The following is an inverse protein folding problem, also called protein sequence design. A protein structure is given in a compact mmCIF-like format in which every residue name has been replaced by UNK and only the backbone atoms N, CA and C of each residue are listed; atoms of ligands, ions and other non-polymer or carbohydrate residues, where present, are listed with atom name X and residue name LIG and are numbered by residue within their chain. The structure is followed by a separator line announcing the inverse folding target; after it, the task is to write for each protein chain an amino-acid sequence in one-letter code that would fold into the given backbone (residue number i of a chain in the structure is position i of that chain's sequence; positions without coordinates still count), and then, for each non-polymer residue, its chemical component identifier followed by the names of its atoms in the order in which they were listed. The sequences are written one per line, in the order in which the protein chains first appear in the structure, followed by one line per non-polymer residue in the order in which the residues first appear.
data_IF_085478398902
#
_entry.id   IF_085478398902
#
_cell.length_a   1.000
_cell.length_b   1.000
_cell.length_c   1.000
_cell.angle_alpha   90.00
_cell.angle_beta   90.00
_cell.angle_gamma   90.00
#
_symmetry.space_group_name_H-M   'P 1'
#
loop_
_entity.id
_entity.type
_entity.pdbx_description
1 polymer ?
#
# COMPACT_ATOMS: atom_id res chain seq x y z
N UNK A 1 -9.74 -67.20 -30.23
CA UNK A 1 -9.67 -67.11 -29.17
C UNK A 1 -8.85 -66.08 -28.38
N UNK A 2 -7.78 -66.16 -29.36
CA UNK A 2 -6.37 -65.00 -28.58
C UNK A 2 -7.06 -63.49 -28.69
N UNK A 3 -7.34 -63.68 -29.70
CA UNK A 3 -7.92 -62.50 -30.39
C UNK A 3 -8.85 -61.56 -29.81
N UNK A 4 -9.66 -61.97 -28.94
CA UNK A 4 -10.91 -61.84 -27.97
C UNK A 4 -10.08 -61.59 -26.74
N UNK A 5 -9.65 -62.57 -26.20
CA UNK A 5 -8.63 -61.83 -24.91
C UNK A 5 -7.90 -60.91 -25.19
N UNK A 6 -7.13 -60.76 -26.01
CA UNK A 6 -6.16 -59.26 -26.82
C UNK A 6 -7.09 -58.13 -26.81
N UNK A 7 -8.42 -58.07 -27.30
CA UNK A 7 -9.27 -57.04 -27.44
C UNK A 7 -10.08 -56.24 -25.96
N UNK A 8 -10.04 -57.74 -24.98
CA UNK A 8 -10.36 -57.38 -23.90
C UNK A 8 -9.45 -56.57 -22.87
N UNK A 9 -8.89 -57.66 -22.84
CA UNK A 9 -7.38 -56.71 -22.41
C UNK A 9 -6.96 -55.30 -23.04
N UNK A 10 -6.73 -55.10 -24.16
CA UNK A 10 -7.19 -53.48 -24.46
C UNK A 10 -7.60 -53.06 -23.67
N UNK A 11 -8.97 -53.26 -24.12
CA UNK A 11 -10.38 -52.35 -23.19
C UNK A 11 -9.68 -52.10 -22.09
N UNK A 12 -9.57 -52.93 -21.25
CA UNK A 12 -9.45 -53.01 -19.84
C UNK A 12 -7.88 -51.63 -19.46
N UNK A 13 -7.12 -51.83 -20.91
CA UNK A 13 -6.31 -50.94 -20.56
C UNK A 13 -6.07 -49.39 -21.06
N UNK A 14 -6.99 -49.29 -21.95
CA UNK A 14 -7.67 -47.88 -22.31
C UNK A 14 -8.89 -47.51 -21.18
N UNK A 15 -9.30 -48.14 -20.62
CA UNK A 15 -9.95 -47.39 -19.46
C UNK A 15 -9.63 -46.95 -17.97
N UNK A 16 -8.06 -47.82 -17.93
CA UNK A 16 -7.30 -47.20 -17.07
C UNK A 16 -6.50 -46.05 -17.84
N UNK A 17 -6.53 -45.68 -18.74
CA UNK A 17 -5.77 -44.95 -19.11
C UNK A 17 -6.49 -43.39 -19.35
N UNK A 18 -7.72 -44.05 -19.59
CA UNK A 18 -8.57 -43.03 -19.59
C UNK A 18 -9.26 -42.20 -17.99
N UNK A 19 -9.30 -43.29 -16.75
CA UNK A 19 -9.48 -43.44 -15.80
C UNK A 19 -7.66 -42.03 -15.03
N UNK A 20 -6.93 -42.93 -15.55
CA UNK A 20 -5.49 -41.58 -14.84
C UNK A 20 -5.69 -40.17 -15.78
N UNK A 21 -6.27 -40.19 -17.58
CA UNK A 21 -5.77 -39.29 -17.45
C UNK A 21 -7.26 -38.20 -17.32
N UNK A 22 -8.57 -38.59 -16.80
CA UNK A 22 -9.53 -37.99 -16.36
C UNK A 22 -8.93 -37.30 -14.48
N UNK A 23 -8.16 -38.26 -14.15
CA UNK A 23 -7.65 -38.01 -12.70
C UNK A 23 -6.45 -36.61 -12.85
N UNK A 24 -5.73 -36.80 -13.72
CA UNK A 24 -5.08 -35.94 -13.63
C UNK A 24 -5.27 -34.56 -14.55
N UNK A 25 -6.39 -35.12 -15.26
CA UNK A 25 -6.98 -33.09 -15.13
C UNK A 25 -7.77 -32.47 -14.20
N UNK A 26 -8.32 -33.32 -13.25
CA UNK A 26 -9.18 -32.70 -12.28
C UNK A 26 -8.11 -32.14 -11.01
N UNK A 27 -6.56 -33.05 -10.72
CA UNK A 27 -5.76 -32.78 -10.33
C UNK A 27 -5.38 -31.20 -11.12
N UNK A 28 -5.14 -31.55 -12.22
CA UNK A 28 -4.42 -29.97 -12.38
C UNK A 28 -5.18 -28.64 -12.40
N UNK A 29 -6.90 -29.44 -12.63
CA UNK A 29 -7.88 -27.92 -12.02
C UNK A 29 -7.35 -27.44 -11.07
N UNK A 30 -7.56 -28.64 -9.82
CA UNK A 30 -7.11 -28.03 -8.78
C UNK A 30 -5.88 -27.43 -8.38
N UNK A 31 -4.89 -27.93 -9.07
CA UNK A 31 -3.82 -27.00 -8.68
C UNK A 31 -3.61 -25.32 -9.40
N UNK A 32 -4.26 -25.34 -10.48
CA UNK A 32 -4.31 -24.23 -11.22
C UNK A 32 -5.88 -23.18 -9.89
N UNK A 33 -6.64 -23.57 -9.62
CA UNK A 33 -7.38 -23.08 -8.92
C UNK A 33 -6.66 -22.72 -7.14
N UNK A 34 -5.90 -23.52 -6.87
CA UNK A 34 -4.97 -23.00 -5.98
C UNK A 34 -4.16 -22.30 -5.98
N UNK A 35 -3.46 -21.96 -7.22
CA UNK A 35 -2.43 -20.70 -7.47
C UNK A 35 -3.16 -19.87 -7.79
N UNK A 36 -4.30 -19.61 -8.39
CA UNK A 36 -4.93 -18.53 -8.27
C UNK A 36 -5.61 -18.30 -6.83
N UNK A 37 -6.11 -18.86 -5.98
CA UNK A 37 -5.81 -18.52 -4.55
C UNK A 37 -4.74 -18.18 -3.65
N UNK A 38 -3.72 -18.37 -4.00
CA UNK A 38 -2.46 -18.07 -3.86
C UNK A 38 -2.25 -16.35 -4.26
N UNK A 39 -2.28 -16.69 -5.57
CA UNK A 39 -1.98 -15.04 -6.15
C UNK A 39 -2.89 -14.14 -5.89
N UNK A 40 -4.11 -14.41 -5.56
CA UNK A 40 -5.40 -13.40 -4.76
C UNK A 40 -4.79 -12.90 -3.36
N UNK A 41 -4.70 -13.91 -2.92
CA UNK A 41 -4.04 -13.80 -1.59
C UNK A 41 -2.89 -12.52 -0.75
N UNK A 42 -1.73 -13.18 -2.42
CA UNK A 42 -0.38 -12.11 -2.17
C UNK A 42 -1.06 -10.91 -3.12
N UNK A 43 -1.60 -10.30 -3.97
CA UNK A 43 -2.35 -9.19 -4.31
C UNK A 43 -3.28 -8.38 -3.14
N UNK A 44 -3.73 -9.27 -2.10
CA UNK A 44 -4.43 -8.55 -1.42
C UNK A 44 -3.42 -8.48 0.16
N UNK A 45 -2.47 -8.81 0.46
CA UNK A 45 -1.11 -8.40 0.91
C UNK A 45 -0.44 -7.44 0.85
N UNK A 46 0.19 -7.05 -0.87
CA UNK A 46 0.72 -6.27 -1.28
C UNK A 46 -0.19 -4.87 -1.29
N UNK A 47 -1.86 -5.26 -1.46
CA UNK A 47 -2.62 -3.92 -1.14
C UNK A 47 -2.66 -3.53 -0.03
N UNK A 48 -3.00 -4.04 1.38
CA UNK A 48 -3.21 -4.14 2.62
C UNK A 48 -1.88 -2.91 2.73
N UNK A 49 -0.41 -3.95 2.82
CA UNK A 49 0.72 -3.21 2.71
C UNK A 49 0.94 -2.06 2.51
N UNK A 50 0.29 -1.71 1.11
CA UNK A 50 0.74 -0.55 0.86
C UNK A 50 -0.37 0.94 1.13
N UNK A 51 -1.69 -0.26 1.62
CA UNK A 51 -2.71 0.89 2.47
C UNK A 51 -1.79 1.21 3.50
N UNK A 52 -1.50 0.69 4.60
CA UNK A 52 -0.70 0.77 5.67
C UNK A 52 -0.04 1.81 5.57
N UNK A 53 1.19 1.61 4.66
CA UNK A 53 2.47 2.09 4.65
C UNK A 53 1.88 3.65 4.26
N UNK A 54 0.91 3.85 3.44
CA UNK A 54 0.12 5.23 3.11
C UNK A 54 -0.31 5.71 4.55
N UNK A 55 -1.44 5.34 5.62
CA UNK A 55 -1.70 5.59 6.40
C UNK A 55 -1.11 6.21 7.79
N UNK A 56 0.38 5.33 7.50
CA UNK A 56 1.11 5.97 8.48
C UNK A 56 1.96 6.78 7.92
N UNK A 57 2.62 6.65 6.08
CA UNK A 57 3.04 8.54 5.87
C UNK A 57 1.91 9.60 5.96
N UNK A 58 0.64 9.30 5.77
CA UNK A 58 -0.20 10.78 5.99
C UNK A 58 -0.17 10.82 7.27
N UNK A 59 -0.05 9.67 8.41
CA UNK A 59 -0.23 10.34 10.01
C UNK A 59 1.30 11.20 10.52
N UNK A 60 2.15 10.52 9.54
CA UNK A 60 3.40 11.12 9.89
C UNK A 60 3.59 12.85 9.44
N UNK A 61 3.29 12.73 8.34
CA UNK A 61 3.16 13.90 7.85
C UNK A 61 1.94 15.12 8.52
N UNK A 62 1.18 14.58 8.83
CA UNK A 62 0.30 15.12 9.98
C UNK A 62 0.90 15.78 11.00
N UNK A 63 1.62 14.70 12.03
CA UNK A 63 2.08 14.71 13.13
C UNK A 63 3.23 15.97 13.06
N UNK A 64 4.02 16.32 11.86
CA UNK A 64 5.25 17.39 11.43
C UNK A 64 4.50 18.57 10.82
N UNK A 65 3.45 18.66 10.25
CA UNK A 65 2.35 20.00 10.32
C UNK A 65 2.28 20.27 11.64
N UNK A 66 1.93 19.74 12.71
CA UNK A 66 1.28 20.00 13.83
C UNK A 66 2.04 20.82 14.37
N UNK A 67 3.53 20.12 14.05
CA UNK A 67 4.75 20.42 14.84
C UNK A 67 5.44 21.78 13.93
N UNK A 68 5.50 21.74 13.12
CA UNK A 68 5.43 23.03 12.17
C UNK A 68 4.77 24.10 12.28
N UNK A 69 3.72 24.04 12.86
CA UNK A 69 2.30 24.92 12.86
C UNK A 69 2.52 25.48 14.58
N UNK A 70 3.01 24.53 15.57
CA UNK A 70 3.12 25.30 16.56
C UNK A 70 3.59 25.92 16.96
N UNK A 71 5.35 25.68 16.06
CA UNK A 71 5.91 26.42 16.15
C UNK A 71 6.04 27.96 15.27
N UNK A 72 5.64 27.86 14.53
CA UNK A 72 5.32 28.78 13.82
C UNK A 72 4.44 29.78 14.64
N UNK A 73 3.14 29.10 15.71
CA UNK A 73 2.20 30.35 16.10
C UNK A 73 2.98 30.47 17.49
N UNK A 74 4.23 29.90 17.99
CA UNK A 74 4.96 30.61 19.13
C UNK A 74 5.55 31.71 18.47
N UNK A 75 6.17 31.47 17.25
CA UNK A 75 7.12 32.64 17.05
C UNK A 75 6.25 33.81 16.68
N UNK A 76 5.18 33.55 15.96
CA UNK A 76 4.20 34.60 15.90
C UNK A 76 3.72 35.25 17.25
N UNK A 77 3.43 34.83 17.98
CA UNK A 77 3.58 35.33 19.88
C UNK A 77 4.43 35.69 20.37
N UNK A 78 5.79 35.71 19.98
CA UNK A 78 7.11 35.81 20.70
C UNK A 78 6.95 37.46 19.90
N UNK A 79 6.75 37.14 18.56
CA UNK A 79 7.20 38.47 17.49
C UNK A 79 5.76 39.90 17.88
N UNK A 80 4.81 39.30 18.54
CA UNK A 80 3.59 39.99 18.68
C UNK A 80 3.94 40.78 20.42
N UNK A 81 4.03 39.90 21.34
CA UNK A 81 4.49 40.04 22.84
C UNK A 81 4.79 41.20 23.17
N UNK A 82 5.58 41.90 22.18
CA UNK A 82 6.67 42.85 22.59
C UNK A 82 8.13 42.93 23.53
N UNK A 83 8.17 41.36 23.82
CA UNK A 83 9.38 40.83 24.43
C UNK A 83 10.76 41.28 23.89
N UNK A 84 10.90 40.95 22.43
CA UNK A 84 11.49 41.17 21.69
C UNK A 84 11.65 42.53 21.07
N UNK A 85 12.87 43.83 21.66
CA UNK A 85 12.42 44.68 20.73
C UNK A 85 13.41 44.88 19.91
N UNK A 86 15.04 44.15 19.52
CA UNK A 86 15.69 44.18 18.69
C UNK A 86 15.29 43.96 17.28
N UNK A 87 15.32 45.10 16.72
CA UNK A 87 15.28 45.14 14.66
C UNK A 87 15.86 44.09 14.40
N UNK A 88 16.71 43.44 14.81
CA UNK A 88 17.59 42.29 13.79
C UNK A 88 16.84 40.75 14.28
N UNK A 89 16.42 41.15 15.61
CA UNK A 89 16.02 39.93 15.98
C UNK A 89 14.18 39.76 15.90
N UNK A 90 13.58 40.58 15.23
CA UNK A 90 12.16 41.20 14.94
C UNK A 90 12.78 40.64 13.32
N UNK A 91 13.34 40.97 12.87
CA UNK A 91 13.26 40.74 11.73
C UNK A 91 13.65 39.25 11.31
N UNK A 92 14.66 38.41 11.83
CA UNK A 92 14.86 36.88 12.03
C UNK A 92 13.40 36.21 12.36
N UNK A 93 12.70 36.62 13.41
CA UNK A 93 11.62 36.13 13.48
C UNK A 93 10.63 36.08 12.82
N UNK A 94 10.76 37.04 11.68
CA UNK A 94 9.87 37.10 10.76
C UNK A 94 10.42 36.29 9.69
N UNK A 95 11.04 36.25 9.14
CA UNK A 95 12.27 35.37 8.15
C UNK A 95 11.93 33.66 8.66
N UNK A 96 11.96 33.35 9.97
CA UNK A 96 11.55 32.56 10.73
C UNK A 96 10.11 31.61 10.21
N UNK A 97 8.93 32.85 10.98
CA UNK A 97 8.05 32.34 10.27
C UNK A 97 7.38 32.23 9.12
N UNK A 98 8.26 32.96 7.93
CA UNK A 98 7.92 32.69 6.53
C UNK A 98 8.47 31.47 6.17
N UNK A 99 9.75 31.18 6.41
CA UNK A 99 10.07 29.76 6.26
C UNK A 99 9.38 28.72 7.17
N UNK A 100 8.44 28.73 8.19
CA UNK A 100 8.00 27.90 8.86
C UNK A 100 6.02 27.86 7.63
N UNK A 101 6.03 29.18 7.24
CA UNK A 101 4.07 28.79 6.28
C UNK A 101 5.25 28.25 5.13
N UNK A 102 6.43 28.73 4.68
CA UNK A 102 6.21 27.61 3.17
C UNK A 102 6.41 26.44 3.86
N UNK A 103 7.06 26.04 4.64
CA UNK A 103 7.47 24.57 5.29
C UNK A 103 6.00 23.64 5.42
N UNK A 104 4.93 24.54 5.87
CA UNK A 104 3.28 23.96 6.25
C UNK A 104 2.96 23.80 4.86
N UNK A 105 3.40 24.64 4.06
CA UNK A 105 2.35 24.51 2.60
C UNK A 105 3.10 23.14 1.98
N UNK A 106 4.58 22.99 1.88
CA UNK A 106 5.02 21.76 1.26
C UNK A 106 4.62 20.29 2.03
N UNK A 107 4.41 20.51 3.30
CA UNK A 107 4.04 19.18 3.93
C UNK A 107 2.48 19.13 3.91
N UNK A 108 1.63 19.93 3.36
CA UNK A 108 0.43 19.88 3.12
C UNK A 108 0.18 18.92 1.76
N UNK A 109 1.14 19.61 0.71
CA UNK A 109 1.40 19.38 -0.72
C UNK A 109 1.50 17.76 -0.58
N UNK A 110 2.48 17.18 0.31
CA UNK A 110 2.84 16.27 0.82
C UNK A 110 1.97 15.04 1.10
N UNK A 111 1.24 15.65 1.81
CA UNK A 111 0.15 15.05 2.62
C UNK A 111 -1.17 14.67 1.95
N UNK A 112 -1.37 15.69 0.85
CA UNK A 112 -2.42 15.77 -0.21
C UNK A 112 -2.07 14.05 -1.02
N UNK A 113 -0.50 14.32 -1.57
CA UNK A 113 -0.13 12.86 -2.37
C UNK A 113 -0.81 12.29 -1.50
N UNK A 114 0.16 11.83 -0.13
CA UNK A 114 -0.54 10.86 0.35
C UNK A 114 -1.86 10.12 0.89
N UNK A 115 -2.63 10.77 0.53
CA UNK A 115 -4.26 10.69 0.94
C UNK A 115 -4.46 10.44 -0.78
N UNK A 116 -4.00 11.02 -1.54
CA UNK A 116 -4.59 10.12 -3.21
C UNK A 116 -3.90 8.62 -3.18
N UNK A 117 -2.41 8.45 -2.39
CA UNK A 117 -2.25 7.20 -2.27
C UNK A 117 -3.28 6.00 -1.69
N UNK A 118 -3.40 6.60 -0.31
CA UNK A 118 -4.48 5.71 0.15
C UNK A 118 -5.86 5.43 0.03
N UNK A 119 -6.24 6.61 -1.35
CA UNK A 119 -7.91 6.58 -1.59
C UNK A 119 -7.52 5.50 -2.66
N UNK A 120 -6.91 5.55 -3.50
CA UNK A 120 -6.27 4.79 -4.65
C UNK A 120 -6.08 3.03 -4.11
N UNK A 121 -5.25 3.01 -2.93
CA UNK A 121 -5.73 1.37 -1.93
C UNK A 121 -7.03 1.09 -1.99
N UNK A 122 -7.84 2.03 -1.34
CA UNK A 122 -9.38 1.76 -1.10
C UNK A 122 -10.03 0.98 -2.42
N UNK A 123 -9.60 1.41 -3.80
CA UNK A 123 -10.11 0.90 -4.58
C UNK A 123 -9.45 -0.37 -5.04
#
# INVERSE_FOLDING_TARGET
MNSVAGIYILQQVDTKIDRCRKRMAEIQSTLDDNRAVVEALRNVEEATGLMESAIRDHAGIQGEIDIVASKHENGEKRLYSGTVTNPKELKDLQDQGEALVRRIADLEDAKLDAMIVEEDCKE
#
